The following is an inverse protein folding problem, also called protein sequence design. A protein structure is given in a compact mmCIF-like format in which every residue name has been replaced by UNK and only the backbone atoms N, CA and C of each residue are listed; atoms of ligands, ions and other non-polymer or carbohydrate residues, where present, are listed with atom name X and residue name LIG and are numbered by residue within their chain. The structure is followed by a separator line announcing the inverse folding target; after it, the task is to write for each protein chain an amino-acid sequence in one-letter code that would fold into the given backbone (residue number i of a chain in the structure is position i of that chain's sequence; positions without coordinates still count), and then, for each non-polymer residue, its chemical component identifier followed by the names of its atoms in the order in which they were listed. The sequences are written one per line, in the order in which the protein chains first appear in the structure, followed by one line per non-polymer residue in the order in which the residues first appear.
data_IF_570542028558
#
_entry.id   IF_570542028558
#
_cell.length_a   1.000
_cell.length_b   1.000
_cell.length_c   1.000
_cell.angle_alpha   90.00
_cell.angle_beta   90.00
_cell.angle_gamma   90.00
#
_symmetry.space_group_name_H-M   'P 1'
#
loop_
_entity.id
_entity.type
_entity.pdbx_description
1 polymer ?
#
# COMPACT_ATOMS: atom_id res chain seq x y z
N UNK A 1 11.59 -8.91 1.64
CA UNK A 1 11.48 -7.30 2.24
C UNK A 1 10.61 -6.44 3.30
N UNK A 2 10.59 -5.47 3.69
CA UNK A 2 9.99 -5.48 4.90
C UNK A 2 9.44 -4.11 4.69
N UNK A 3 8.31 -4.06 4.93
CA UNK A 3 7.73 -2.53 5.01
C UNK A 3 7.60 -2.00 5.73
N UNK A 4 8.54 -0.23 5.36
CA UNK A 4 8.95 0.79 5.90
C UNK A 4 7.93 1.52 6.52
N UNK A 5 7.93 2.41 5.51
CA UNK A 5 7.10 3.81 5.93
C UNK A 5 5.45 4.08 4.51
N UNK A 6 5.20 5.01 4.52
CA UNK A 6 4.22 5.72 3.79
C UNK A 6 4.41 6.88 3.54
N UNK A 7 4.95 7.58 2.04
CA UNK A 7 5.28 8.87 1.75
C UNK A 7 4.48 9.55 1.05
N UNK A 8 4.73 10.65 0.83
CA UNK A 8 3.76 11.71 -0.24
C UNK A 8 4.56 11.28 -1.66
N UNK A 9 3.32 11.05 -2.17
CA UNK A 9 3.84 10.87 -4.40
C UNK A 9 4.58 11.76 -4.44
N UNK A 10 5.46 11.80 -5.41
CA UNK A 10 6.27 13.19 -6.18
C UNK A 10 5.42 13.21 -7.65
N UNK A 11 4.68 12.26 -7.63
CA UNK A 11 3.96 12.23 -9.12
C UNK A 11 2.72 13.09 -8.83
N UNK A 12 1.92 12.42 -7.41
CA UNK A 12 0.26 12.85 -7.64
C UNK A 12 0.25 13.19 -6.11
N UNK A 13 -0.06 14.44 -6.09
CA UNK A 13 -0.19 15.86 -4.63
C UNK A 13 -1.63 14.53 -3.50
N UNK A 14 -1.99 13.86 -4.00
CA UNK A 14 -3.67 13.09 -3.51
C UNK A 14 -2.88 11.92 -3.16
N UNK A 15 -2.26 11.45 -3.87
CA UNK A 15 -1.99 9.41 -3.62
C UNK A 15 -0.13 9.25 -2.47
N UNK A 16 -0.14 8.42 -2.32
CA UNK A 16 0.86 7.75 -1.28
C UNK A 16 2.05 7.11 -2.37
N UNK A 17 3.15 6.80 -1.68
CA UNK A 17 4.45 5.73 -1.75
C UNK A 17 4.21 4.98 -0.70
N UNK A 18 4.43 3.83 -0.97
CA UNK A 18 4.72 2.72 0.04
C UNK A 18 5.85 2.18 -0.10
N UNK A 19 6.72 2.28 0.68
CA UNK A 19 8.30 1.87 0.58
C UNK A 19 8.23 0.79 1.33
N UNK A 20 9.38 -0.33 0.45
CA UNK A 20 9.51 -1.77 1.16
C UNK A 20 11.24 -1.64 1.21
N UNK A 21 12.25 -2.04 1.85
CA UNK A 21 13.13 -1.86 2.70
C UNK A 21 13.89 -3.58 2.31
N UNK A 22 14.62 -3.82 1.71
CA UNK A 22 15.40 -5.02 1.48
C UNK A 22 16.21 -5.14 2.31
N UNK A 23 17.11 -6.61 2.33
CA UNK A 23 17.85 -6.88 3.34
C UNK A 23 19.16 -6.05 3.16
N UNK A 24 19.79 -5.69 2.14
CA UNK A 24 20.86 -4.45 1.30
C UNK A 24 20.10 -3.04 1.77
N UNK A 25 20.81 -2.13 2.33
CA UNK A 25 20.31 -1.22 2.30
C UNK A 25 19.94 -0.42 1.00
N UNK A 26 20.49 -1.19 -0.46
CA UNK A 26 20.20 -0.18 -1.20
C UNK A 26 18.99 -1.05 -2.23
N UNK A 27 18.45 -2.02 -1.69
CA UNK A 27 17.14 -2.69 -1.87
C UNK A 27 16.29 -1.99 -1.66
N UNK A 28 15.25 -1.37 -2.32
CA UNK A 28 14.35 -0.33 -2.03
C UNK A 28 13.00 -1.02 -2.83
N UNK A 29 12.00 -1.14 -2.66
CA UNK A 29 10.97 -1.53 -3.28
C UNK A 29 9.52 0.00 -3.27
N UNK A 30 9.20 0.22 -4.22
CA UNK A 30 8.08 1.50 -3.94
C UNK A 30 6.93 1.19 -4.78
N UNK A 31 5.74 1.06 -3.48
CA UNK A 31 4.16 0.96 -4.55
C UNK A 31 3.64 2.19 -4.22
N UNK A 32 3.09 2.76 -5.37
CA UNK A 32 2.88 4.18 -6.04
C UNK A 32 1.41 3.61 -6.30
N UNK A 33 0.41 4.42 -5.41
CA UNK A 33 -1.04 4.13 -5.42
C UNK A 33 -1.54 5.97 -5.70
N UNK A 34 -2.35 5.58 -6.90
CA UNK A 34 -2.80 7.21 -6.77
C UNK A 34 -3.98 7.47 -6.04
N UNK A 35 -5.24 9.15 -5.95
CA UNK A 35 -5.91 9.12 -4.74
C UNK A 35 -6.92 8.03 -4.88
N UNK A 36 -7.71 7.68 -5.89
CA UNK A 36 -8.82 6.86 -5.87
C UNK A 36 -8.76 5.40 -5.28
N UNK A 37 -7.30 5.00 -5.88
CA UNK A 37 -6.33 3.53 -5.10
C UNK A 37 -6.56 3.41 -3.67
N UNK A 38 -6.14 4.95 -3.33
CA UNK A 38 -5.54 5.25 -1.61
C UNK A 38 -7.00 4.92 -0.81
N UNK A 39 -7.81 6.02 -1.30
CA UNK A 39 -9.58 5.61 -0.88
C UNK A 39 -9.92 4.79 -1.12
N UNK A 40 -9.98 3.88 -2.02
CA UNK A 40 -10.45 2.75 -1.89
C UNK A 40 -9.48 1.69 -0.90
N UNK A 41 -8.51 1.47 -0.57
CA UNK A 41 -7.82 0.76 0.31
C UNK A 41 -8.41 1.59 1.70
N UNK A 42 -8.04 2.56 2.14
CA UNK A 42 -8.45 3.82 3.42
C UNK A 42 -10.15 2.80 3.38
N UNK A 43 -11.10 2.81 2.86
CA UNK A 43 -12.06 2.51 3.36
C UNK A 43 -12.35 1.28 4.11
N UNK A 44 -11.59 -0.01 3.19
CA UNK A 44 -11.32 -1.40 3.29
C UNK A 44 -10.94 -1.29 4.90
N UNK A 45 -9.88 -0.65 5.68
CA UNK A 45 -9.21 -0.35 6.78
C UNK A 45 -10.04 0.00 7.48
N UNK A 46 -10.88 1.00 7.28
CA UNK A 46 -11.67 1.73 8.21
C UNK A 46 -13.06 0.85 8.85
N UNK A 47 -13.40 0.24 7.66
CA UNK A 47 -14.32 -1.05 7.60
C UNK A 47 -13.92 -2.30 8.86
N UNK A 48 -12.39 -2.16 9.07
CA UNK A 48 -12.02 -3.53 9.15
C UNK A 48 -12.34 -4.76 8.53
N UNK A 49 -12.39 -4.73 7.62
CA UNK A 49 -12.83 -5.99 5.98
C UNK A 49 -11.91 -6.15 5.67
N UNK A 50 -12.23 -7.45 4.67
CA UNK A 50 -11.42 -7.92 3.80
C UNK A 50 -11.86 -7.34 2.19
N UNK A 51 -10.61 -7.05 1.47
CA UNK A 51 -10.85 -7.01 0.52
C UNK A 51 -10.23 -6.79 -0.95
N UNK A 52 -9.84 -6.30 -1.91
CA UNK A 52 -9.43 -6.23 -2.72
C UNK A 52 -9.03 -5.13 -3.58
N UNK A 53 -7.84 -4.39 -4.01
CA UNK A 53 -8.29 -2.95 -4.63
C UNK A 53 -7.29 -3.24 -6.09
N UNK A 54 -7.91 -3.39 -7.37
CA UNK A 54 -7.32 -3.47 -8.45
C UNK A 54 -6.29 -1.84 -9.07
N UNK A 55 -4.90 -1.90 -8.98
CA UNK A 55 -4.70 -0.72 -9.38
C UNK A 55 -4.74 -0.17 -10.66
N UNK A 56 -4.35 1.05 -11.64
CA UNK A 56 -4.87 1.64 -12.76
C UNK A 56 -4.49 0.81 -13.75
N UNK A 57 -3.27 -0.24 -13.83
CA UNK A 57 -2.50 -1.24 -14.83
C UNK A 57 -3.55 -2.35 -15.08
N UNK A 58 -4.51 -2.14 -14.38
CA UNK A 58 -5.60 -3.66 -14.28
C UNK A 58 -5.25 -4.82 -14.48
N UNK A 59 -4.04 -5.00 -13.44
CA UNK A 59 -2.97 -6.27 -13.61
C UNK A 59 -2.80 -6.35 -12.03
N UNK A 60 -2.30 -5.47 -11.19
CA UNK A 60 -1.62 -5.20 -10.11
C UNK A 60 -2.67 -5.36 -9.46
N UNK A 61 -2.99 -5.98 -8.04
CA UNK A 61 -4.21 -6.15 -7.05
C UNK A 61 -3.31 -5.44 -5.59
N UNK A 62 -3.94 -5.30 -4.35
CA UNK A 62 -3.52 -5.48 -3.59
C UNK A 62 -4.94 -6.04 -2.89
N UNK A 63 -4.32 -6.91 -1.79
CA UNK A 63 -5.25 -8.16 -1.46
C UNK A 63 -5.59 -7.72 0.08
N UNK A 64 -6.43 -7.38 0.88
CA UNK A 64 -6.63 -7.29 2.00
C UNK A 64 -7.22 -8.43 2.80
N UNK A 65 -6.44 -9.53 3.35
CA UNK A 65 -6.86 -10.21 4.31
C UNK A 65 -6.92 -9.68 5.95
N UNK A 66 -7.78 -10.67 6.50
CA UNK A 66 -7.80 -10.34 8.65
C UNK A 66 -5.84 -10.13 9.14
N UNK A 67 -5.12 -10.91 8.22
CA UNK A 67 -3.79 -11.16 8.81
C UNK A 67 -2.56 -10.60 8.44
N UNK A 68 -2.84 -10.36 6.82
CA UNK A 68 -1.83 -10.07 6.04
C UNK A 68 -2.19 -9.02 4.56
N UNK A 69 -1.44 -7.98 4.07
CA UNK A 69 -2.21 -7.57 3.11
C UNK A 69 -0.95 -8.03 1.57
N UNK A 70 -1.42 -8.03 0.69
CA UNK A 70 -0.39 -8.89 0.20
C UNK A 70 -0.46 -7.46 -1.31
N UNK A 71 0.42 -7.11 -1.96
CA UNK A 71 1.00 -6.92 -3.45
C UNK A 71 1.43 -7.38 -4.33
N UNK A 72 0.23 -7.42 -5.25
CA UNK A 72 0.80 -8.53 -5.76
C UNK A 72 0.52 -7.71 -7.50
N UNK A 73 2.02 -7.11 -8.06
CA UNK A 73 2.22 -6.07 -8.76
C UNK A 73 2.81 -6.95 -9.66
N UNK A 74 2.84 -5.99 -11.08
CA UNK A 74 3.74 -6.34 -12.37
C UNK A 74 4.78 -5.94 -12.09
N UNK A 75 5.53 -6.62 -12.69
CA UNK A 75 7.11 -6.85 -11.86
C UNK A 75 7.95 -6.18 -10.91
N UNK A 76 7.12 -6.67 -9.81
CA UNK A 76 7.77 -6.63 -8.83
C UNK A 76 7.47 -8.08 -7.98
N UNK A 77 8.21 -8.58 -6.80
CA UNK A 77 8.04 -9.67 -6.19
C UNK A 77 7.08 -9.34 -5.57
N UNK A 78 6.15 -10.75 -5.18
CA UNK A 78 5.02 -10.39 -3.88
C UNK A 78 5.10 -9.68 -2.98
N UNK A 79 4.97 -8.27 -2.44
CA UNK A 79 5.03 -7.84 -1.24
C UNK A 79 3.88 -7.98 0.12
N UNK A 80 4.70 -8.23 1.28
CA UNK A 80 3.41 -8.76 1.95
C UNK A 80 3.46 -7.63 3.07
N UNK A 81 2.45 -7.57 3.99
CA UNK A 81 2.72 -6.91 5.10
C UNK A 81 1.45 -7.11 6.44
N UNK A 82 2.03 -7.43 7.32
CA UNK A 82 0.94 -7.16 8.28
C UNK A 82 -0.39 -6.20 8.41
N UNK A 83 -1.36 -6.81 7.79
CA UNK A 83 -2.53 -6.01 7.59
C UNK A 83 -3.07 -4.69 9.06
N UNK A 84 -2.51 -5.08 10.47
CA UNK A 84 -2.68 -3.99 11.27
C UNK A 84 -1.65 -2.76 11.30
N UNK A 85 -0.76 -3.60 10.72
CA UNK A 85 0.72 -2.06 10.56
C UNK A 85 0.46 -1.49 9.62
N UNK A 86 0.36 -1.70 8.50
CA UNK A 86 -0.31 -0.67 7.50
C UNK A 86 -1.47 0.05 7.45
N UNK A 87 -2.49 -1.18 7.44
CA UNK A 87 -3.40 0.10 8.41
C UNK A 87 -3.57 1.04 8.90
N UNK A 88 -2.87 1.17 10.37
CA UNK A 88 -2.47 2.45 10.83
C UNK A 88 -1.96 3.08 10.19
N UNK A 89 -0.79 2.44 9.40
CA UNK A 89 -0.05 3.81 8.66
C UNK A 89 -1.16 4.54 7.52
N UNK A 90 -1.82 3.73 6.76
CA UNK A 90 -2.60 4.32 5.90
C UNK A 90 -3.74 5.03 6.31
N UNK A 91 -3.97 5.18 7.62
CA UNK A 91 -5.13 5.48 7.81
C UNK A 91 -4.69 6.93 8.94
N UNK A 92 -3.44 7.17 9.31
CA UNK A 92 -2.53 8.37 9.70
C UNK A 92 -2.37 9.32 8.23
N UNK A 93 -1.57 8.43 7.35
CA UNK A 93 -1.54 9.87 6.05
C UNK A 93 -2.64 9.80 5.80
N UNK A 94 -3.73 9.17 5.29
CA UNK A 94 -5.09 9.92 4.76
C UNK A 94 -5.69 10.71 5.84
N UNK A 95 -5.23 11.04 6.96
CA UNK A 95 -5.92 12.38 7.91
C UNK A 95 -5.29 13.66 7.81
N UNK A 96 -4.29 13.35 7.03
CA UNK A 96 -3.18 15.05 6.73
C UNK A 96 -4.85 15.34 5.82
N UNK A 97 -4.66 16.62 6.04
CA UNK A 97 -5.85 17.65 4.90
C UNK A 97 -5.42 17.73 3.84
#
# INVERSE_FOLDING_TARGET
MEFQTIEASYTSKEGCRLVWKGVDEDDTDVVILNKNELEKLVEIFKKNSTGEVELEDQTSIIRVNSDVTQFMLTNHPLLEVKTNEIQEKVLEYAKVP
#
